data_IF_798405348130
#
_entry.id   IF_798405348130
#
_cell.length_a   1.000
_cell.length_b   1.000
_cell.length_c   1.000
_cell.angle_alpha   90.00
_cell.angle_beta   90.00
_cell.angle_gamma   90.00
#
_symmetry.space_group_name_H-M   'P 1'
#
loop_
_entity.id
_entity.type
_entity.pdbx_description
1 polymer ?
#
# COMPACT_ATOMS: atom_id res chain seq x y z
N UNK A 1 -10.37 8.87 -10.80
CA UNK A 1 -11.37 8.19 -9.37
C UNK A 1 -10.18 6.93 -8.48
N UNK A 2 -10.12 6.00 -9.29
CA UNK A 2 -9.65 5.03 -8.36
C UNK A 2 -8.31 5.20 -7.88
N UNK A 3 -7.27 6.00 -8.36
CA UNK A 3 -6.48 6.34 -7.85
C UNK A 3 -6.21 6.69 -6.61
N UNK A 4 -7.13 8.18 -6.37
CA UNK A 4 -7.13 8.70 -4.92
C UNK A 4 -7.95 7.79 -4.06
N UNK A 5 -9.34 6.96 -4.47
CA UNK A 5 -9.53 6.07 -3.85
C UNK A 5 -8.39 4.45 -3.22
N UNK A 6 -7.73 4.07 -4.39
CA UNK A 6 -6.32 3.35 -3.86
C UNK A 6 -5.79 3.78 -2.00
N UNK A 7 -5.28 5.18 -2.60
CA UNK A 7 -4.27 6.13 -1.86
C UNK A 7 -4.84 6.39 -0.15
N UNK A 8 -6.42 6.41 -0.26
CA UNK A 8 -7.54 6.46 0.78
C UNK A 8 -7.21 5.25 1.41
N UNK A 9 -7.39 4.15 1.12
CA UNK A 9 -7.52 2.63 1.68
C UNK A 9 -5.99 2.33 2.17
N UNK A 10 -4.78 2.92 0.89
CA UNK A 10 -3.75 2.34 1.50
C UNK A 10 -3.03 2.94 2.93
N UNK A 11 -3.61 4.25 2.95
CA UNK A 11 -3.06 4.85 4.41
C UNK A 11 -4.62 5.02 5.45
N UNK A 12 -5.34 4.75 5.59
CA UNK A 12 -6.53 4.73 6.39
C UNK A 12 -7.68 3.74 6.01
N UNK A 13 -7.09 2.47 6.50
CA UNK A 13 -7.90 0.97 6.64
C UNK A 13 -9.17 1.16 6.86
N UNK A 14 -9.06 1.77 7.83
CA UNK A 14 -10.31 2.08 8.66
C UNK A 14 -11.56 3.05 8.54
N UNK A 15 -11.64 3.73 7.52
CA UNK A 15 -12.26 5.07 6.64
C UNK A 15 -12.77 4.28 5.22
N UNK A 16 -11.85 3.29 4.80
CA UNK A 16 -12.20 2.84 3.75
C UNK A 16 -13.60 1.43 3.48
N UNK A 17 -14.70 1.22 4.28
CA UNK A 17 -15.54 0.37 4.76
C UNK A 17 -16.63 0.41 2.87
N UNK A 18 -16.48 1.75 1.94
CA UNK A 18 -17.25 1.54 1.27
C UNK A 18 -17.02 1.50 -0.36
N UNK A 19 -15.97 1.36 -0.76
CA UNK A 19 -15.90 1.40 -1.99
C UNK A 19 -14.85 0.96 -2.90
N UNK A 20 -13.47 0.06 -2.60
CA UNK A 20 -12.70 -0.98 -3.37
C UNK A 20 -12.36 -1.80 -2.95
N UNK A 21 -12.46 -2.74 -4.10
CA UNK A 21 -12.79 -4.40 -3.73
C UNK A 21 -10.88 -5.16 -3.45
N UNK A 22 -10.24 -4.44 -2.79
CA UNK A 22 -9.04 -4.68 -2.96
C UNK A 22 -9.12 -5.90 -1.71
N UNK A 23 -8.19 -6.83 -1.83
CA UNK A 23 -8.22 -8.14 -0.59
C UNK A 23 -7.35 -7.58 0.25
N UNK A 24 -7.55 -7.70 1.58
CA UNK A 24 -6.96 -7.62 2.66
C UNK A 24 -5.09 -7.76 2.69
N UNK A 25 -5.25 -8.96 1.95
CA UNK A 25 -3.69 -9.36 2.25
C UNK A 25 -2.97 -8.96 1.13
N UNK A 26 -3.76 -8.52 0.06
CA UNK A 26 -2.75 -7.36 -0.94
C UNK A 26 -2.37 -6.15 -0.49
N UNK A 27 -3.41 -5.52 0.08
CA UNK A 27 -3.34 -4.33 1.41
C UNK A 27 -2.17 -4.36 2.51
N UNK A 28 -2.18 -5.87 2.74
CA UNK A 28 -0.62 -5.89 3.79
C UNK A 28 0.62 -5.57 3.43
N UNK A 29 0.58 -6.27 1.83
CA UNK A 29 1.88 -6.03 1.08
C UNK A 29 2.29 -4.56 0.63
N UNK A 30 1.12 -4.02 0.51
CA UNK A 30 1.23 -2.68 0.05
C UNK A 30 2.24 -1.40 1.35
N UNK A 31 0.77 -1.89 2.24
CA UNK A 31 1.53 -1.03 3.49
C UNK A 31 2.86 -1.60 3.78
N UNK A 32 3.42 -2.39 3.37
CA UNK A 32 4.77 -2.94 3.79
C UNK A 32 5.61 -2.07 3.53
N UNK A 33 6.30 -1.41 4.11
CA UNK A 33 7.50 -0.15 4.00
C UNK A 33 7.10 0.95 3.79
N UNK A 34 5.81 1.02 3.83
CA UNK A 34 4.92 2.84 3.35
C UNK A 34 3.87 2.92 4.42
N UNK A 35 3.76 2.52 5.34
CA UNK A 35 3.05 2.44 6.81
C UNK A 35 4.09 2.01 8.10
N UNK A 36 4.49 2.49 8.98
CA UNK A 36 5.07 1.91 9.95
C UNK A 36 3.50 1.44 11.31
N UNK A 37 3.41 0.38 11.27
CA UNK A 37 2.42 -0.30 12.30
C UNK A 37 3.39 -0.61 13.53
N UNK A 38 3.34 0.02 14.88
CA UNK A 38 3.48 -0.08 16.31
C UNK A 38 2.36 -0.87 16.79
N UNK A 39 2.49 -1.88 17.30
CA UNK A 39 1.62 -2.22 18.75
C UNK A 39 1.31 -0.93 19.00
N UNK A 40 -0.42 -0.72 19.78
CA UNK A 40 -1.54 0.32 20.13
C UNK A 40 -1.39 1.71 19.44
N UNK A 41 -0.71 1.54 18.56
CA UNK A 41 -0.34 3.16 18.03
C UNK A 41 -1.18 2.99 16.43
N UNK A 42 -1.72 4.57 15.98
CA UNK A 42 -2.99 4.38 14.29
C UNK A 42 -1.09 4.53 13.58
N UNK A 43 -1.19 3.56 12.19
CA UNK A 43 -0.12 3.58 11.53
C UNK A 43 0.48 5.00 11.03
N UNK A 44 1.37 4.96 10.82
CA UNK A 44 2.08 6.23 10.58
C UNK A 44 2.55 6.26 9.40
N UNK A 45 2.71 6.97 8.23
CA UNK A 45 3.72 6.89 6.94
C UNK A 45 5.46 7.01 7.20
N UNK A 46 6.05 5.90 6.44
CA UNK A 46 7.21 6.01 6.99
C UNK A 46 8.03 7.16 5.78
N UNK A 47 9.18 7.47 5.94
CA UNK A 47 9.82 8.18 4.52
C UNK A 47 9.57 7.83 3.20
N UNK A 48 9.28 6.95 3.09
CA UNK A 48 9.24 6.02 1.65
C UNK A 48 7.32 6.24 1.39
N UNK A 49 6.85 5.61 2.35
CA UNK A 49 5.64 6.53 2.42
C UNK A 49 4.79 7.94 1.90
N UNK A 50 5.83 8.72 2.48
CA UNK A 50 5.92 9.85 2.20
C UNK A 50 6.07 10.25 0.50
N UNK A 51 7.57 10.28 0.33
CA UNK A 51 8.31 9.31 -1.29
C UNK A 51 7.21 9.22 -2.40
N UNK A 52 6.36 8.02 -1.90
CA UNK A 52 5.44 7.45 -2.76
C UNK A 52 4.33 7.99 -3.17
N UNK A 53 3.55 8.65 -2.11
CA UNK A 53 2.75 10.08 -2.04
C UNK A 53 3.61 10.92 -3.06
N UNK A 54 4.37 11.76 -3.39
CA UNK A 54 4.58 12.75 -4.00
C UNK A 54 4.98 12.16 -5.43
N UNK A 55 5.09 11.10 -5.84
CA UNK A 55 5.32 10.55 -7.03
C UNK A 55 4.62 10.44 -8.03
N UNK A 56 4.40 10.74 -9.12
CA UNK A 56 3.57 10.89 -10.20
C UNK A 56 2.94 9.80 -10.63
N UNK A 57 1.99 9.12 -11.14
CA UNK A 57 0.96 8.35 -11.06
C UNK A 57 1.83 7.13 -11.88
N UNK A 58 2.40 7.75 -12.60
CA UNK A 58 2.79 6.25 -13.52
C UNK A 58 4.06 5.69 -12.38
N UNK A 59 5.23 6.26 -11.87
CA UNK A 59 6.05 6.07 -11.07
C UNK A 59 5.35 5.60 -10.07
N UNK A 60 4.37 5.70 -9.04
CA UNK A 60 3.60 4.87 -8.18
C UNK A 60 2.86 3.54 -9.03
N UNK A 61 2.38 3.21 -10.18
CA UNK A 61 2.16 2.12 -10.67
C UNK A 61 3.06 1.34 -10.62
N UNK A 62 4.14 1.46 -11.27
CA UNK A 62 5.23 0.69 -11.31
C UNK A 62 6.12 0.50 -10.02
N UNK A 63 5.93 0.97 -8.84
CA UNK A 63 6.43 0.88 -7.81
C UNK A 63 5.12 -0.13 -7.04
N UNK A 64 3.74 -0.16 -7.42
CA UNK A 64 3.25 -1.22 -6.81
C UNK A 64 3.14 -2.68 -7.59
N UNK A 65 3.25 -2.11 -8.57
CA UNK A 65 3.86 -3.59 -9.97
C UNK A 65 5.29 -4.26 -9.14
N UNK A 66 5.96 -3.75 -9.15
CA UNK A 66 7.21 -3.95 -8.63
C UNK A 66 7.05 -4.71 -7.23
N UNK A 67 6.72 -4.02 -6.36
CA UNK A 67 6.04 -5.06 -5.03
C UNK A 67 5.31 -6.00 -5.13
N UNK A 68 4.52 -5.92 -5.82
CA UNK A 68 3.59 -7.17 -6.24
C UNK A 68 4.32 -8.42 -6.47
N UNK A 69 5.20 -8.13 -7.52
CA UNK A 69 5.86 -9.34 -8.21
C UNK A 69 6.96 -9.42 -6.91
N UNK A 70 7.74 -8.58 -6.25
CA UNK A 70 8.47 -9.01 -5.70
C UNK A 70 8.16 -9.92 -4.25
N UNK A 71 6.49 -9.91 -3.94
CA UNK A 71 5.85 -10.61 -3.24
C UNK A 71 5.84 -12.13 -3.64
N UNK A 72 4.99 -12.06 -4.68
CA UNK A 72 4.93 -13.62 -5.21
C UNK A 72 6.69 -14.31 -5.15
N UNK A 73 7.83 -13.89 -5.93
CA UNK A 73 8.98 -14.32 -5.80
C UNK A 73 9.11 -15.00 -4.53
N UNK A 74 8.75 -14.26 -3.59
CA UNK A 74 9.09 -15.05 -1.94
C UNK A 74 8.60 -16.01 -1.44
N UNK A 75 6.99 -16.07 -2.19
CA UNK A 75 6.24 -17.47 -2.26
C UNK A 75 6.49 -18.65 -2.65
N UNK A 76 6.71 -18.23 -4.22
CA UNK A 76 7.76 -18.94 -5.36
C UNK A 76 8.94 -19.70 -5.02
N UNK A 77 9.86 -18.75 -4.48
CA UNK A 77 10.92 -19.58 -3.63
C UNK A 77 10.95 -20.23 -2.12
N UNK A 78 10.19 -20.53 -1.91
CA UNK A 78 9.56 -21.04 -0.34
C UNK A 78 9.29 -22.92 -0.20
#
# INVERSE_FOLDING_TARGET
MLHQCFLLQLISSGQAEKSTSFSSSMMRIFQRGLLRQRDKEAPRLTESGFQFLLMDTNTQLWYIIREYISNLEVYLMR
#
